data_IF_818559211018
#
_entry.id   IF_818559211018
#
_cell.length_a   1.000
_cell.length_b   1.000
_cell.length_c   1.000
_cell.angle_alpha   90.00
_cell.angle_beta   90.00
_cell.angle_gamma   90.00
#
_symmetry.space_group_name_H-M   'P 1'
#
loop_
_entity.id
_entity.type
_entity.pdbx_description
1 polymer ?
#
# COMPACT_ATOMS: atom_id res chain seq x y z
N UNK A 1 -18.02 20.11 16.98
CA UNK A 1 -17.76 20.14 15.84
C UNK A 1 -18.18 18.67 14.89
N UNK A 2 -18.94 18.99 13.57
CA UNK A 2 -18.43 17.67 13.26
C UNK A 2 -18.50 17.91 11.79
N UNK A 3 -18.56 17.06 10.62
CA UNK A 3 -18.76 16.96 9.25
C UNK A 3 -17.05 16.92 8.75
N UNK A 4 -16.44 16.50 9.35
CA UNK A 4 -14.67 16.69 8.59
C UNK A 4 -15.51 14.86 8.50
N UNK A 5 -14.86 14.21 6.94
CA UNK A 5 -14.81 12.87 6.82
C UNK A 5 -13.19 12.86 5.99
N UNK A 6 -12.57 11.76 5.92
CA UNK A 6 -11.27 11.30 5.10
C UNK A 6 -11.64 10.02 4.22
N UNK A 7 -10.54 10.70 3.18
CA UNK A 7 -10.90 9.64 2.18
C UNK A 7 -9.60 8.62 2.12
N UNK A 8 -10.36 7.14 1.57
CA UNK A 8 -9.39 6.31 1.44
C UNK A 8 -8.34 6.22 0.86
N UNK A 9 -6.83 5.79 0.59
CA UNK A 9 -5.98 5.99 0.42
C UNK A 9 -5.48 4.76 -0.14
N UNK A 10 -4.72 4.40 -1.49
CA UNK A 10 -4.12 3.50 -1.89
C UNK A 10 -2.65 4.00 -0.81
N UNK A 11 -1.87 2.28 -0.29
CA UNK A 11 -0.62 2.63 -0.02
C UNK A 11 0.23 3.06 -0.51
N UNK A 12 1.35 4.29 0.14
CA UNK A 12 1.92 5.11 -0.51
C UNK A 12 3.14 5.19 0.64
N UNK A 13 3.16 4.54 1.80
CA UNK A 13 4.09 4.48 2.83
C UNK A 13 4.93 5.94 3.34
N UNK A 14 2.99 6.51 3.62
CA UNK A 14 3.06 7.36 4.71
C UNK A 14 1.63 7.30 5.37
N UNK A 15 1.74 8.25 6.85
CA UNK A 15 0.36 8.04 7.17
C UNK A 15 -0.33 9.42 6.83
N UNK A 16 -0.46 9.63 5.97
CA UNK A 16 -1.10 11.41 5.84
C UNK A 16 -2.46 10.85 5.12
N UNK A 17 -3.31 11.61 6.00
CA UNK A 17 -4.54 11.54 5.45
C UNK A 17 -5.46 12.61 4.65
N UNK A 18 -5.90 12.41 3.81
CA UNK A 18 -6.76 13.69 2.72
C UNK A 18 -7.77 13.97 3.77
N UNK A 19 -8.49 15.08 3.82
CA UNK A 19 -9.51 15.17 5.28
C UNK A 19 -10.29 15.99 3.78
N UNK A 20 -11.92 15.86 4.26
CA UNK A 20 -12.94 16.79 3.46
C UNK A 20 -13.61 17.40 4.54
N UNK A 21 -13.43 18.49 4.75
CA UNK A 21 -13.87 20.04 5.93
C UNK A 21 -15.06 20.53 5.22
N UNK A 22 -15.33 20.23 4.06
CA UNK A 22 -16.28 20.89 3.24
C UNK A 22 -17.53 21.39 3.73
N UNK A 23 -18.06 20.26 4.66
CA UNK A 23 -18.99 20.11 5.52
C UNK A 23 -18.81 20.52 7.15
N UNK A 24 -18.24 20.97 7.37
CA UNK A 24 -17.85 21.01 8.82
C UNK A 24 -18.72 22.26 9.72
N UNK A 25 -19.85 21.09 10.72
CA UNK A 25 -20.58 22.70 11.54
C UNK A 25 -19.86 22.63 13.02
N UNK A 26 -20.23 24.12 13.34
CA UNK A 26 -19.45 24.53 14.72
C UNK A 26 -21.05 24.59 15.22
N UNK A 27 -21.71 23.79 16.50
CA UNK A 27 -22.83 24.24 16.82
C UNK A 27 -22.30 25.13 18.32
N UNK A 28 -22.78 26.04 18.41
CA UNK A 28 -22.73 27.72 19.13
C UNK A 28 -22.02 28.33 18.67
N UNK A 29 -21.43 28.14 17.05
CA UNK A 29 -20.52 29.37 16.77
C UNK A 29 -21.62 30.56 16.38
N UNK A 30 -21.48 31.84 16.67
CA UNK A 30 -22.24 33.10 16.64
C UNK A 30 -22.11 33.50 15.23
N UNK A 31 -23.20 33.74 13.97
CA UNK A 31 -23.56 33.94 13.39
C UNK A 31 -22.65 35.97 12.95
N UNK A 32 -21.54 35.78 12.41
CA UNK A 32 -20.83 37.51 12.08
C UNK A 32 -19.31 37.12 12.62
N UNK A 33 -19.43 35.65 13.64
CA UNK A 33 -17.72 36.00 13.87
C UNK A 33 -16.86 35.56 12.97
N UNK A 34 -15.77 35.97 13.63
CA UNK A 34 -14.47 35.35 12.70
C UNK A 34 -13.92 34.22 13.66
N UNK A 35 -14.11 32.93 12.98
CA UNK A 35 -13.57 31.85 13.58
C UNK A 35 -13.54 30.96 12.41
N UNK A 36 -12.13 30.60 12.31
CA UNK A 36 -11.82 29.79 11.12
C UNK A 36 -11.11 28.76 11.79
N UNK A 37 -11.43 27.13 11.16
CA UNK A 37 -10.73 25.91 11.36
C UNK A 37 -9.83 25.19 10.08
N UNK A 38 -8.59 24.84 10.07
CA UNK A 38 -7.82 23.87 9.42
C UNK A 38 -7.44 23.10 9.99
N UNK A 39 -7.65 22.05 9.58
CA UNK A 39 -7.52 20.42 9.52
C UNK A 39 -5.82 19.92 8.65
N UNK A 40 -5.53 18.87 9.40
CA UNK A 40 -4.55 17.47 8.97
C UNK A 40 -5.16 16.46 9.69
N UNK A 41 -4.92 15.00 9.11
CA UNK A 41 -5.04 14.07 9.53
C UNK A 41 -3.78 13.11 9.40
N UNK A 42 -4.27 12.14 10.39
CA UNK A 42 -2.67 11.21 9.93
C UNK A 42 -3.60 9.52 10.23
N UNK A 43 -3.19 8.18 9.48
CA UNK A 43 -3.67 7.23 10.24
C UNK A 43 -3.03 7.04 10.82
N UNK A 44 -3.70 5.83 11.66
CA UNK A 44 -2.96 5.13 13.31
C UNK A 44 -1.40 4.71 12.59
N UNK A 45 -1.00 4.35 11.42
CA UNK A 45 0.05 3.79 10.65
C UNK A 45 -0.07 3.73 9.16
N UNK A 46 1.22 3.60 8.67
CA UNK A 46 0.84 3.62 7.10
C UNK A 46 0.10 2.21 6.21
N UNK A 47 0.24 1.02 7.23
CA UNK A 47 0.04 0.11 6.52
C UNK A 47 -1.61 -0.36 5.65
N UNK A 48 -2.05 -1.18 5.17
CA UNK A 48 -2.66 -1.44 4.53
C UNK A 48 -3.92 -2.39 5.73
N UNK A 49 -5.47 -1.81 5.18
CA UNK A 49 -6.74 -2.03 6.73
C UNK A 49 -7.59 -1.36 6.25
N UNK A 50 -8.71 -1.71 6.84
CA UNK A 50 -9.94 -1.60 6.87
C UNK A 50 -10.48 -0.62 7.68
N UNK A 51 -11.19 0.46 7.66
CA UNK A 51 -11.69 1.08 8.98
C UNK A 51 -10.36 1.72 10.12
N UNK A 52 -9.48 2.10 9.45
CA UNK A 52 -7.96 2.73 10.14
C UNK A 52 -8.79 3.86 10.71
N UNK A 53 -8.37 4.16 11.99
CA UNK A 53 -8.38 5.36 12.17
C UNK A 53 -7.78 6.56 11.88
N UNK A 54 -7.98 7.35 12.03
CA UNK A 54 -7.19 8.81 11.31
C UNK A 54 -7.77 9.88 12.74
N UNK A 55 -6.71 9.95 13.19
CA UNK A 55 -6.59 11.09 14.25
C UNK A 55 -6.27 12.42 13.18
N UNK A 56 -7.72 13.69 13.72
CA UNK A 56 -7.73 14.77 13.42
C UNK A 56 -7.26 15.69 14.21
N UNK A 57 -6.09 16.60 13.99
CA UNK A 57 -5.64 17.89 14.53
C UNK A 57 -5.93 19.26 13.85
N UNK A 58 -6.83 19.96 14.64
CA UNK A 58 -7.05 20.77 14.18
C UNK A 58 -6.55 22.30 14.67
N UNK A 59 -6.17 23.09 13.63
CA UNK A 59 -6.15 24.63 14.29
C UNK A 59 -6.86 25.49 14.13
N UNK A 60 -7.18 26.77 14.84
CA UNK A 60 -8.36 27.55 15.11
C UNK A 60 -7.41 28.90 14.97
N UNK A 61 -8.31 29.84 14.15
CA UNK A 61 -7.62 30.97 13.70
C UNK A 61 -8.74 32.43 13.65
N UNK A 62 -8.55 33.28 13.84
CA UNK A 62 -9.88 34.63 13.65
C UNK A 62 -9.93 35.28 14.93
N UNK A 63 -10.15 36.65 14.92
CA UNK A 63 -10.43 38.01 16.35
C UNK A 63 -11.55 36.86 16.93
N UNK A 64 -12.28 35.82 16.56
CA UNK A 64 -13.47 36.08 17.85
C UNK A 64 -12.70 34.32 18.83
N UNK A 65 -11.64 33.70 17.87
CA UNK A 65 -11.67 32.36 18.34
C UNK A 65 -10.95 32.15 20.16
N UNK A 66 -10.53 33.15 20.48
CA UNK A 66 -10.84 33.29 22.51
C UNK A 66 -11.94 32.98 22.91
N UNK A 67 -13.40 33.09 22.23
CA UNK A 67 -14.72 33.33 22.89
C UNK A 67 -15.04 32.09 22.62
N UNK A 68 -14.10 30.70 22.31
CA UNK A 68 -14.36 29.75 22.19
C UNK A 68 -14.08 28.21 22.75
N UNK A 69 -14.19 28.03 23.49
CA UNK A 69 -13.83 26.75 23.99
C UNK A 69 -14.39 25.32 22.95
N UNK A 70 -13.31 24.93 21.91
CA UNK A 70 -13.78 24.06 21.15
C UNK A 70 -13.62 22.43 21.67
N UNK A 71 -14.63 21.64 21.41
CA UNK A 71 -15.10 20.47 21.86
C UNK A 71 -14.19 19.80 20.28
N UNK A 72 -13.06 19.17 20.89
CA UNK A 72 -12.49 18.26 19.09
C UNK A 72 -12.86 17.50 18.70
N UNK A 73 -13.68 16.72 17.54
CA UNK A 73 -13.50 15.37 16.86
C UNK A 73 -12.11 14.99 16.67
N UNK A 74 -12.39 14.05 17.81
CA UNK A 74 -10.36 13.41 17.44
C UNK A 74 -10.64 12.42 16.53
N UNK A 75 -11.24 11.43 16.31
CA UNK A 75 -10.65 10.67 15.62
C UNK A 75 -12.08 10.15 14.47
N UNK A 76 -11.92 10.30 12.58
CA UNK A 76 -12.50 9.11 12.01
C UNK A 76 -12.01 7.88 11.30
N UNK A 77 -12.83 7.47 10.50
CA UNK A 77 -12.18 6.26 9.57
C UNK A 77 -12.17 6.25 8.09
N UNK A 78 -10.85 5.74 7.86
CA UNK A 78 -10.54 5.54 6.46
C UNK A 78 -9.63 3.93 6.14
N UNK A 79 -9.61 3.64 5.04
CA UNK A 79 -9.36 2.51 4.46
C UNK A 79 -7.56 2.74 4.04
N UNK A 80 -6.95 1.97 4.23
CA UNK A 80 -5.67 2.09 3.35
C UNK A 80 -5.62 0.35 2.75
N UNK A 81 -5.62 0.57 1.02
CA UNK A 81 -5.43 -0.12 0.21
C UNK A 81 -4.13 -0.91 -0.32
N UNK A 82 -4.05 -1.96 -0.74
CA UNK A 82 -2.95 -2.47 -1.27
C UNK A 82 -2.52 -1.82 -2.56
N UNK A 83 -0.72 -1.29 -2.60
CA UNK A 83 -0.83 -1.20 -3.90
C UNK A 83 0.01 -1.57 -4.86
N UNK A 84 -0.33 -1.75 -5.98
CA UNK A 84 -0.05 -2.70 -6.77
C UNK A 84 1.58 -2.92 -7.00
N UNK A 85 2.19 -4.04 -7.31
CA UNK A 85 3.67 -4.51 -7.23
C UNK A 85 3.82 -5.59 -8.66
N UNK A 86 4.33 -4.76 -9.71
CA UNK A 86 5.02 -6.56 -10.42
C UNK A 86 5.81 -6.90 -9.94
N UNK A 87 6.16 -7.92 -10.44
CA UNK A 87 7.93 -8.89 -10.15
C UNK A 87 7.64 -9.49 -11.56
N UNK A 88 8.71 -9.00 -12.47
CA UNK A 88 9.07 -9.17 -13.61
C UNK A 88 10.71 -9.65 -13.92
N UNK A 89 11.60 -10.37 -14.72
CA UNK A 89 12.89 -10.71 -15.07
C UNK A 89 13.50 -11.61 -14.43
N UNK A 90 12.38 -12.49 -14.27
CA UNK A 90 13.24 -14.09 -13.87
C UNK A 90 13.31 -14.82 -15.02
N UNK A 91 13.84 -15.52 -15.24
CA UNK A 91 14.08 -16.27 -16.46
C UNK A 91 14.53 -17.66 -15.89
N UNK A 92 13.98 -19.30 -16.75
CA UNK A 92 14.51 -20.31 -16.73
C UNK A 92 16.35 -20.42 -17.68
N UNK A 93 17.14 -21.51 -17.25
CA UNK A 93 17.91 -21.69 -17.76
C UNK A 93 17.17 -23.48 -18.64
N UNK A 94 18.14 -23.24 -19.56
CA UNK A 94 18.11 -25.01 -20.04
C UNK A 94 18.48 -25.76 -19.42
N UNK A 95 18.55 -27.13 -19.73
CA UNK A 95 19.47 -28.22 -19.04
C UNK A 95 19.39 -29.55 -19.62
N UNK A 96 20.45 -29.85 -19.49
CA UNK A 96 20.68 -31.57 -19.85
C UNK A 96 19.21 -32.20 -18.85
N UNK A 97 19.22 -33.54 -19.56
CA UNK A 97 17.77 -34.54 -19.04
C UNK A 97 18.94 -35.05 -17.97
N UNK A 98 19.04 -35.05 -16.53
CA UNK A 98 18.70 -35.67 -15.14
C UNK A 98 17.63 -36.60 -14.26
N UNK A 99 16.60 -36.89 -15.30
CA UNK A 99 15.66 -37.23 -14.66
C UNK A 99 14.81 -36.85 -13.25
N UNK A 100 14.88 -34.99 -13.28
CA UNK A 100 14.06 -34.53 -12.31
C UNK A 100 13.57 -33.00 -13.04
N UNK A 101 12.68 -32.55 -12.68
CA UNK A 101 11.13 -31.57 -13.00
C UNK A 101 12.27 -30.15 -12.71
N UNK A 102 13.72 -30.34 -11.42
CA UNK A 102 14.08 -28.85 -11.30
C UNK A 102 14.52 -27.87 -12.35
N UNK A 103 14.30 -26.53 -12.04
CA UNK A 103 14.88 -25.80 -13.15
C UNK A 103 15.63 -24.37 -12.24
N UNK A 104 16.75 -24.67 -13.28
CA UNK A 104 17.62 -23.45 -12.79
C UNK A 104 16.95 -22.17 -12.74
N UNK A 105 16.69 -21.36 -12.07
CA UNK A 105 16.59 -19.83 -12.24
C UNK A 105 17.73 -18.55 -12.45
N UNK A 106 17.43 -17.87 -13.20
CA UNK A 106 17.84 -17.02 -13.10
C UNK A 106 17.53 -15.53 -12.39
N UNK A 107 17.95 -14.84 -11.67
CA UNK A 107 17.12 -13.63 -10.53
C UNK A 107 18.08 -12.79 -10.34
N UNK A 108 18.62 -12.88 -10.99
CA UNK A 108 20.00 -11.43 -11.40
C UNK A 108 19.38 -10.31 -11.18
N UNK A 109 18.37 -10.36 -12.37
CA UNK A 109 17.71 -9.15 -13.28
C UNK A 109 16.16 -8.95 -12.50
N UNK A 110 15.79 -10.01 -11.68
CA UNK A 110 14.54 -9.58 -10.79
C UNK A 110 14.20 -8.19 -10.54
N UNK A 111 12.85 -7.57 -11.54
CA UNK A 111 12.55 -6.07 -11.22
C UNK A 111 11.22 -5.81 -10.48
N UNK A 112 11.25 -4.84 -9.38
CA UNK A 112 10.06 -4.87 -8.95
C UNK A 112 9.49 -3.44 -9.01
N UNK A 113 8.24 -3.74 -10.12
CA UNK A 113 8.04 -2.65 -10.50
C UNK A 113 6.49 -2.03 -9.30
N UNK A 114 6.51 -0.91 -8.86
CA UNK A 114 5.50 -0.28 -7.72
C UNK A 114 5.89 -0.54 -6.72
N UNK A 115 7.08 -0.71 -6.19
CA UNK A 115 7.91 -1.24 -4.76
C UNK A 115 8.44 0.49 -4.03
N UNK A 116 8.25 0.79 -3.64
CA UNK A 116 8.17 2.39 -3.16
C UNK A 116 9.79 2.44 -2.43
N UNK A 117 10.26 3.06 -2.77
CA UNK A 117 12.15 2.89 -2.02
C UNK A 117 11.80 3.32 -0.80
N UNK A 118 12.69 2.39 0.54
CA UNK A 118 12.70 2.22 2.22
C UNK A 118 11.72 1.19 2.60
N UNK A 119 11.01 0.61 1.16
CA UNK A 119 10.22 -0.26 2.03
C UNK A 119 10.65 -1.51 2.01
N UNK A 120 11.01 -2.63 2.73
CA UNK A 120 11.16 -4.11 2.49
C UNK A 120 10.54 -4.94 2.12
N UNK A 121 11.05 -5.42 0.91
CA UNK A 121 9.73 -6.43 0.20
C UNK A 121 11.04 -7.49 -0.28
N UNK A 122 10.95 -8.65 -0.32
CA UNK A 122 12.53 -9.61 -0.78
C UNK A 122 11.46 -10.77 -1.49
N UNK A 123 11.54 -11.32 -2.82
CA UNK A 123 11.56 -12.80 -3.42
C UNK A 123 12.33 -13.68 -3.08
N UNK A 124 12.21 -14.73 -2.77
CA UNK A 124 12.93 -16.01 -3.28
C UNK A 124 11.89 -16.51 -4.13
N UNK A 125 12.67 -17.71 -4.93
CA UNK A 125 12.07 -18.23 -6.35
C UNK A 125 12.72 -19.17 -6.44
N UNK A 126 11.11 -20.95 -6.75
CA UNK A 126 11.74 -21.57 -6.88
C UNK A 126 11.30 -22.38 -8.37
N UNK A 127 11.88 -23.02 -9.56
CA UNK A 127 11.79 -23.33 -11.14
C UNK A 127 11.16 -24.64 -10.93
N UNK A 128 10.43 -25.00 -11.49
CA UNK A 128 10.20 -26.78 -11.94
C UNK A 128 9.80 -26.62 -13.54
N UNK A 129 10.57 -27.20 -13.94
CA UNK A 129 9.60 -28.25 -15.75
C UNK A 129 8.50 -28.67 -15.30
N UNK A 130 7.26 -28.07 -16.64
CA UNK A 130 6.06 -29.16 -16.25
C UNK A 130 6.11 -30.56 -16.24
N UNK A 131 6.87 -31.50 -16.53
CA UNK A 131 7.42 -32.65 -16.50
C UNK A 131 8.91 -33.30 -16.28
N UNK A 132 9.38 -34.16 -16.14
CA UNK A 132 10.93 -34.82 -16.00
C UNK A 132 11.32 -34.99 -17.53
N UNK A 133 10.73 -35.56 -18.36
CA UNK A 133 11.19 -35.85 -19.74
C UNK A 133 11.89 -34.50 -20.42
N UNK A 134 12.87 -35.44 -21.14
CA UNK A 134 13.59 -34.48 -22.28
C UNK A 134 12.58 -33.89 -23.59
N UNK A 135 13.04 -32.72 -23.55
CA UNK A 135 12.05 -31.94 -24.69
C UNK A 135 12.25 -30.88 -25.41
N UNK A 136 11.94 -30.03 -26.02
CA UNK A 136 12.29 -28.62 -26.47
C UNK A 136 11.22 -27.48 -26.17
N UNK A 137 10.67 -26.46 -25.69
CA UNK A 137 10.09 -25.69 -25.64
C UNK A 137 9.20 -26.35 -24.15
N UNK A 138 9.56 -26.40 -23.29
CA UNK A 138 9.12 -26.94 -22.16
C UNK A 138 8.77 -26.01 -20.94
N UNK A 139 7.71 -25.59 -20.69
CA UNK A 139 7.27 -24.28 -19.57
C UNK A 139 7.75 -25.09 -18.86
N UNK A 140 8.14 -23.74 -17.78
CA UNK A 140 9.12 -23.93 -16.63
C UNK A 140 7.59 -22.52 -15.70
N UNK A 141 7.35 -24.09 -14.36
CA UNK A 141 6.02 -22.85 -13.03
C UNK A 141 7.34 -22.23 -12.53
N UNK A 142 7.04 -20.92 -11.78
CA UNK A 142 7.97 -20.12 -10.75
C UNK A 142 7.11 -20.01 -9.81
N UNK A 143 7.48 -20.45 -8.65
CA UNK A 143 6.87 -20.39 -7.64
C UNK A 143 7.04 -19.17 -6.59
N UNK A 144 6.60 -18.06 -6.46
CA UNK A 144 7.57 -16.85 -5.25
C UNK A 144 7.14 -17.45 -3.86
N UNK A 145 8.14 -16.80 -3.29
CA UNK A 145 7.87 -16.47 -1.68
C UNK A 145 8.28 -15.00 -1.25
N UNK A 146 7.66 -14.47 -0.86
CA UNK A 146 7.97 -12.94 -0.19
C UNK A 146 8.18 -12.72 0.86
N UNK A 147 8.97 -12.35 1.59
CA UNK A 147 9.12 -11.67 3.07
C UNK A 147 9.43 -10.42 3.02
N UNK A 148 9.79 -9.98 4.39
CA UNK A 148 9.99 -8.17 4.55
C UNK A 148 8.66 -7.92 5.50
N UNK A 149 8.41 -6.81 5.95
CA UNK A 149 7.70 -6.12 7.11
C UNK A 149 6.53 -5.59 6.00
N UNK A 150 7.21 -5.00 5.19
CA UNK A 150 5.92 -4.22 3.96
C UNK A 150 5.03 -4.83 2.84
N UNK A 151 5.37 -6.40 2.74
CA UNK A 151 4.80 -7.60 1.91
C UNK A 151 3.19 -7.17 1.96
N UNK A 152 2.90 -7.12 3.39
CA UNK A 152 1.28 -6.90 3.31
C UNK A 152 0.64 -5.98 3.13
N UNK A 153 1.64 -4.80 2.14
CA UNK A 153 1.16 -3.20 1.88
C UNK A 153 1.33 -3.55 0.25
N UNK A 154 1.64 -4.85 -0.65
CA UNK A 154 1.77 -4.68 -1.90
C UNK A 154 0.29 -6.26 -2.18
N UNK A 155 -0.16 -5.77 -3.67
CA UNK A 155 -1.05 -6.56 -4.11
C UNK A 155 0.25 -7.01 -5.25
N UNK A 156 0.55 -7.85 -5.25
CA UNK A 156 2.03 -8.75 -6.15
C UNK A 156 0.65 -9.20 -7.55
N UNK A 157 1.33 -8.83 -8.52
CA UNK A 157 0.77 -9.29 -9.81
C UNK A 157 1.76 -10.28 -10.13
N UNK A 158 2.06 -10.77 -11.24
CA UNK A 158 2.96 -12.29 -11.80
C UNK A 158 3.02 -11.51 -13.11
N UNK A 159 4.02 -12.02 -13.51
CA UNK A 159 4.36 -12.00 -15.07
C UNK A 159 5.20 -13.01 -15.63
N UNK A 160 5.00 -14.46 -15.34
CA UNK A 160 6.01 -15.60 -15.63
C UNK A 160 5.69 -16.64 -15.96
N UNK A 161 6.06 -16.80 -17.73
CA UNK A 161 5.89 -17.84 -18.42
C UNK A 161 6.99 -17.71 -19.21
N UNK A 162 7.78 -18.41 -18.92
CA UNK A 162 9.28 -18.80 -19.64
C UNK A 162 8.82 -20.35 -20.49
N UNK A 163 9.64 -19.97 -21.44
CA UNK A 163 9.28 -21.55 -22.72
C UNK A 163 11.04 -21.56 -22.63
N UNK A 164 12.00 -22.51 -22.03
CA UNK A 164 12.74 -23.50 -22.60
C UNK A 164 12.93 -24.29 -23.36
#
# INVERSE_FOLDING_TARGET
MSGITASNKTYDANTVATLDATSVAYTGKINGDDFNGTYTGAFSDKNVGTGKTVTITPSYTGADVGNYSVTDHATITANVTAKALTVSGITASDKTYDGNAVATLNTGSVLYSGLINGDTFSGTYTGAFNNANAGTGKTVTITPSYTGADVSNYSVNRSFYDYS
#
